data_IF_384642408371
#
_entry.id   IF_384642408371
#
_cell.length_a   1.000
_cell.length_b   1.000
_cell.length_c   1.000
_cell.angle_alpha   90.00
_cell.angle_beta   90.00
_cell.angle_gamma   90.00
#
_symmetry.space_group_name_H-M   'P 1'
#
loop_
_entity.id
_entity.type
_entity.pdbx_description
1 polymer ?
#
# COMPACT_ATOMS: atom_id res chain seq x y z
N UNK A 1 -35.93 12.98 -20.88
CA UNK A 1 -34.65 12.88 -20.28
C UNK A 1 -34.40 11.59 -19.96
N UNK A 2 -33.31 10.56 -21.40
CA UNK A 2 -33.24 9.72 -21.24
C UNK A 2 -32.21 9.18 -20.43
N UNK A 3 -32.04 8.67 -19.73
CA UNK A 3 -30.83 7.84 -18.77
C UNK A 3 -29.93 7.09 -19.74
N UNK A 4 -28.71 7.51 -19.38
CA UNK A 4 -27.69 6.96 -20.76
C UNK A 4 -28.13 5.43 -20.16
N UNK A 5 -27.59 4.82 -21.66
CA UNK A 5 -27.82 3.64 -22.26
C UNK A 5 -26.49 2.71 -20.59
N UNK A 6 -27.40 1.84 -20.12
CA UNK A 6 -25.93 0.82 -19.33
C UNK A 6 -25.43 0.80 -20.56
N UNK A 7 -23.87 0.42 -20.96
CA UNK A 7 -23.36 -0.10 -21.60
C UNK A 7 -24.20 -1.59 -21.43
N UNK A 8 -23.98 -2.19 -22.49
CA UNK A 8 -25.16 -3.85 -22.04
C UNK A 8 -24.06 -4.97 -21.97
N UNK A 9 -23.14 -4.65 -21.76
CA UNK A 9 -22.30 -5.96 -20.91
C UNK A 9 -20.72 -5.39 -20.16
N UNK A 10 -21.64 -4.23 -19.28
CA UNK A 10 -20.86 -3.52 -17.93
C UNK A 10 -20.65 -5.09 -16.56
N UNK A 11 -19.87 -5.81 -16.55
CA UNK A 11 -19.55 -6.70 -15.37
C UNK A 11 -18.88 -6.33 -14.34
N UNK A 12 -19.04 -6.17 -12.98
CA UNK A 12 -18.69 -6.09 -12.00
C UNK A 12 -18.17 -6.84 -10.94
N UNK A 13 -17.06 -6.68 -9.74
CA UNK A 13 -16.34 -7.96 -8.76
C UNK A 13 -16.04 -6.71 -7.92
N UNK A 14 -16.39 -7.30 -6.75
CA UNK A 14 -16.39 -6.77 -4.91
C UNK A 14 -15.74 -7.58 -4.25
N UNK A 15 -14.55 -7.30 -3.68
CA UNK A 15 -13.61 -7.87 -2.76
C UNK A 15 -13.00 -7.01 -1.51
N UNK A 16 -12.56 -7.97 -0.61
CA UNK A 16 -12.00 -7.14 0.65
C UNK A 16 -10.57 -6.91 1.12
N UNK A 17 -9.98 -6.59 0.31
CA UNK A 17 -7.98 -6.03 0.86
C UNK A 17 -8.06 -5.11 1.14
N UNK A 18 -6.30 -4.93 1.59
CA UNK A 18 -5.99 -3.83 2.16
C UNK A 18 -7.14 -2.61 3.37
N UNK A 19 -7.33 -3.64 4.02
CA UNK A 19 -8.18 -3.22 5.37
C UNK A 19 -9.37 -2.29 4.38
N UNK A 20 -9.99 -2.75 2.88
CA UNK A 20 -11.21 -1.73 2.51
C UNK A 20 -11.76 -3.06 1.49
N UNK A 21 -13.38 -2.36 1.30
CA UNK A 21 -14.23 -3.24 0.02
C UNK A 21 -13.40 -2.45 -1.23
N UNK A 22 -13.19 -3.73 -1.59
CA UNK A 22 -12.96 -2.68 -3.53
C UNK A 22 -13.96 -3.05 -4.18
N UNK A 23 -14.35 -2.52 -5.32
CA UNK A 23 -15.11 -2.85 -6.43
C UNK A 23 -14.45 -2.46 -7.63
N UNK A 24 -14.71 -3.15 -8.87
CA UNK A 24 -14.19 -3.18 -10.22
C UNK A 24 -14.88 -3.25 -10.46
N UNK A 25 -15.08 -2.23 -11.87
CA UNK A 25 -16.53 -2.68 -12.97
C UNK A 25 -15.44 -1.71 -14.78
N UNK A 26 -15.74 -3.68 -15.35
CA UNK A 26 -15.32 -3.35 -16.63
C UNK A 26 -16.19 -3.71 -17.88
N UNK A 27 -15.93 -2.96 -18.52
CA UNK A 27 -17.08 -2.69 -19.93
C UNK A 27 -16.33 -3.37 -21.26
N UNK A 28 -16.98 -4.94 -21.23
CA UNK A 28 -16.11 -6.17 -21.92
C UNK A 28 -17.53 -6.69 -22.92
N UNK A 29 -17.30 -6.53 -23.93
CA UNK A 29 -18.42 -7.75 -24.62
C UNK A 29 -18.60 -8.80 -24.63
N UNK A 30 -17.04 -9.84 -23.80
CA UNK A 30 -17.42 -11.18 -23.56
C UNK A 30 -17.01 -11.11 -22.27
N UNK A 31 -17.76 -12.02 -21.24
CA UNK A 31 -18.48 -12.72 -20.14
C UNK A 31 -16.73 -13.24 -19.89
N UNK A 32 -16.36 -14.59 -20.37
CA UNK A 32 -14.95 -15.04 -19.99
C UNK A 32 -13.95 -14.19 -19.97
N UNK A 33 -13.40 -12.97 -20.76
CA UNK A 33 -12.72 -11.77 -20.48
C UNK A 33 -12.86 -11.32 -19.13
N UNK A 34 -13.89 -10.74 -18.88
CA UNK A 34 -14.49 -9.75 -17.56
C UNK A 34 -14.21 -10.62 -16.71
N UNK A 35 -14.99 -12.03 -16.37
CA UNK A 35 -14.43 -12.34 -15.61
C UNK A 35 -12.58 -12.92 -14.71
N UNK A 36 -12.33 -13.54 -16.15
CA UNK A 36 -10.81 -13.46 -15.72
C UNK A 36 -10.00 -12.21 -15.34
N UNK A 37 -10.09 -11.28 -16.37
CA UNK A 37 -9.68 -10.06 -15.75
C UNK A 37 -10.03 -9.33 -14.30
N UNK A 38 -11.12 -9.59 -13.92
CA UNK A 38 -11.92 -8.94 -12.37
C UNK A 38 -11.18 -9.93 -11.83
N UNK A 39 -10.85 -11.41 -11.76
CA UNK A 39 -9.91 -12.11 -10.91
C UNK A 39 -8.51 -11.49 -10.81
N UNK A 40 -7.85 -11.11 -12.03
CA UNK A 40 -6.77 -10.76 -11.59
C UNK A 40 -6.76 -9.41 -10.71
N UNK A 41 -7.21 -8.87 -11.49
CA UNK A 41 -7.44 -7.86 -10.43
C UNK A 41 -7.34 -7.87 -8.92
N UNK A 42 -8.35 -8.65 -8.29
CA UNK A 42 -8.54 -9.38 -7.17
C UNK A 42 -7.20 -9.83 -6.55
N UNK A 43 -6.80 -10.77 -7.43
CA UNK A 43 -5.03 -10.94 -7.03
C UNK A 43 -3.85 -10.44 -6.88
N UNK A 44 -4.43 -9.53 -7.68
CA UNK A 44 -3.45 -7.95 -7.51
C UNK A 44 -3.18 -7.38 -6.40
N UNK A 45 -4.39 -6.68 -5.62
CA UNK A 45 -5.01 -6.36 -4.48
C UNK A 45 -4.68 -6.96 -3.38
N UNK A 46 -4.90 -8.51 -3.19
CA UNK A 46 -4.45 -9.33 -2.93
C UNK A 46 -3.03 -9.64 -2.33
N UNK A 47 -2.29 -9.49 -3.26
CA UNK A 47 -0.39 -9.55 -3.49
C UNK A 47 -0.15 -8.13 -2.63
N UNK A 48 -0.67 -7.00 -3.09
CA UNK A 48 -0.28 -6.03 -2.76
C UNK A 48 -0.42 -5.60 -1.10
N UNK A 49 -1.39 -6.61 -0.59
CA UNK A 49 -1.27 -6.49 0.67
C UNK A 49 -0.84 -7.70 1.84
N UNK A 50 -0.26 -8.76 1.00
CA UNK A 50 0.57 -9.50 1.15
C UNK A 50 2.25 -8.84 1.51
N UNK A 51 2.23 -7.83 0.77
CA UNK A 51 3.34 -7.32 0.78
C UNK A 51 3.71 -5.78 1.45
N UNK A 52 2.69 -5.28 1.45
CA UNK A 52 2.43 -3.86 1.99
C UNK A 52 1.66 -3.51 3.48
N UNK A 53 0.76 -4.58 4.02
CA UNK A 53 0.49 -4.94 4.84
C UNK A 53 1.24 -4.74 6.23
N UNK A 54 1.45 -3.64 7.06
CA UNK A 54 1.53 -3.31 8.00
C UNK A 54 0.97 -4.27 9.35
N UNK A 55 -0.35 -4.51 8.94
CA UNK A 55 -1.10 -5.28 10.01
C UNK A 55 -0.99 -7.04 9.76
N UNK A 56 0.02 -7.54 8.64
CA UNK A 56 0.00 -8.87 8.89
C UNK A 56 1.11 -8.85 9.31
N UNK A 57 1.48 -9.79 10.02
CA UNK A 57 2.43 -9.97 10.50
C UNK A 57 3.70 -11.12 9.32
N UNK A 58 3.02 -11.82 8.80
CA UNK A 58 4.04 -12.50 7.51
C UNK A 58 3.78 -11.63 6.03
N UNK A 59 3.73 -10.13 6.16
CA UNK A 59 3.85 -9.37 5.40
C UNK A 59 5.50 -8.95 4.90
N UNK A 60 5.90 -8.74 4.13
CA UNK A 60 7.17 -8.34 3.56
C UNK A 60 7.67 -7.11 4.54
N UNK A 61 6.40 -6.26 4.67
CA UNK A 61 6.75 -4.83 5.07
C UNK A 61 7.37 -4.83 6.46
N UNK A 62 6.27 -6.39 7.58
CA UNK A 62 6.17 -5.95 8.80
C UNK A 62 7.85 -6.78 8.83
N UNK A 63 8.25 -7.64 7.80
CA UNK A 63 9.09 -8.50 7.93
C UNK A 63 10.52 -7.71 7.83
N UNK A 64 10.44 -6.61 6.93
CA UNK A 64 11.81 -5.24 7.19
C UNK A 64 11.34 -4.40 7.94
N UNK A 65 10.57 -4.04 8.65
CA UNK A 65 10.23 -2.93 9.78
C UNK A 65 11.23 -4.05 11.02
N UNK A 66 10.92 -5.09 11.10
CA UNK A 66 11.63 -6.25 12.25
C UNK A 66 12.93 -6.37 12.02
N UNK A 67 13.40 -5.73 11.13
CA UNK A 67 15.15 -5.26 10.82
C UNK A 67 15.86 -4.39 10.64
N UNK A 68 16.12 -4.08 11.58
CA UNK A 68 16.75 -2.55 11.41
C UNK A 68 18.24 -2.97 11.78
N UNK A 69 19.31 -1.92 11.12
CA UNK A 69 20.81 -2.10 11.19
C UNK A 69 21.38 -2.93 10.03
N UNK A 70 20.68 -3.63 9.14
CA UNK A 70 20.86 -4.79 8.36
C UNK A 70 20.62 -4.40 7.24
N UNK A 71 21.35 -4.84 5.59
CA UNK A 71 20.48 -5.30 4.44
C UNK A 71 20.08 -5.97 3.96
N UNK A 72 18.21 -5.64 3.69
CA UNK A 72 17.27 -6.61 3.83
C UNK A 72 17.23 -6.62 2.05
N UNK A 73 17.27 -7.84 1.27
CA UNK A 73 16.57 -7.74 -0.03
C UNK A 73 15.28 -7.73 0.12
N UNK A 74 14.53 -7.17 -1.27
CA UNK A 74 12.99 -6.64 -1.19
C UNK A 74 12.59 -7.07 -2.49
N UNK A 75 11.30 -6.89 -2.44
CA UNK A 75 10.38 -7.52 -3.84
C UNK A 75 10.76 -6.43 -4.65
N UNK A 76 10.30 -6.42 -5.94
CA UNK A 76 10.01 -5.28 -7.10
C UNK A 76 9.11 -4.21 -6.54
N UNK A 77 8.13 -5.51 -5.92
CA UNK A 77 7.19 -4.40 -5.46
C UNK A 77 7.35 -3.40 -4.15
N UNK A 78 8.09 -3.78 -3.03
CA UNK A 78 7.86 -3.14 -1.79
C UNK A 78 9.29 -2.27 -2.42
N UNK A 79 10.27 -2.79 -2.96
CA UNK A 79 11.21 -1.33 -4.08
C UNK A 79 10.39 -0.52 -4.39
N UNK A 80 9.72 -0.43 -5.47
CA UNK A 80 9.20 0.61 -6.23
C UNK A 80 8.51 1.33 -5.38
N UNK A 81 7.52 0.63 -4.42
CA UNK A 81 6.73 1.17 -3.39
C UNK A 81 7.61 2.22 -2.00
N UNK A 82 8.61 1.63 -1.73
CA UNK A 82 9.49 2.62 -1.26
C UNK A 82 10.36 3.52 -1.77
N UNK A 83 10.87 3.59 -3.07
CA UNK A 83 11.59 4.39 -3.65
C UNK A 83 10.73 5.45 -4.16
N UNK A 84 9.15 5.43 -4.39
CA UNK A 84 8.11 6.09 -4.45
C UNK A 84 7.91 6.94 -3.02
N UNK A 85 7.93 6.22 -2.43
CA UNK A 85 7.40 6.62 -0.86
C UNK A 85 8.79 7.85 -0.57
N UNK A 86 9.98 7.32 -0.76
CA UNK A 86 11.14 8.32 -0.56
C UNK A 86 10.85 9.40 -1.06
N UNK A 87 10.81 9.40 -2.87
CA UNK A 87 10.84 10.62 -3.58
C UNK A 87 9.59 11.29 -3.01
N UNK A 88 8.45 11.17 -2.97
CA UNK A 88 7.26 11.85 -2.15
C UNK A 88 7.53 12.61 -0.84
N UNK A 89 8.44 11.68 -0.32
CA UNK A 89 9.12 12.64 1.05
C UNK A 89 9.99 14.05 0.84
N UNK A 90 10.51 13.80 -0.14
CA UNK A 90 11.61 14.57 -0.87
C UNK A 90 10.52 15.55 -1.89
N UNK A 91 9.82 15.45 -2.22
CA UNK A 91 9.19 16.52 -3.54
C UNK A 91 8.06 17.12 -2.55
N UNK A 92 7.87 16.49 -1.26
CA UNK A 92 6.96 17.29 -0.36
C UNK A 92 7.40 17.73 0.88
N UNK A 93 8.93 17.97 0.68
CA UNK A 93 9.85 18.38 2.07
C UNK A 93 8.90 18.03 3.48
N UNK A 94 8.59 16.51 3.31
CA UNK A 94 8.61 16.03 4.13
C UNK A 94 7.24 15.86 5.01
N UNK A 95 5.84 16.90 4.38
CA UNK A 95 4.76 16.50 4.60
C UNK A 95 4.22 15.27 4.20
N UNK A 96 4.91 14.52 3.67
CA UNK A 96 4.53 13.19 3.19
C UNK A 96 5.85 12.18 3.61
N UNK A 97 5.59 11.54 4.69
CA UNK A 97 6.84 10.57 5.37
C UNK A 97 6.79 9.20 5.35
N UNK A 98 7.10 8.17 4.86
CA UNK A 98 6.87 6.55 5.10
C UNK A 98 7.60 6.20 6.28
N UNK A 99 8.23 7.06 7.59
CA UNK A 99 8.52 6.83 8.94
C UNK A 99 7.46 6.51 10.09
N UNK A 100 6.03 6.84 9.65
CA UNK A 100 5.43 7.73 10.59
C UNK A 100 5.21 6.56 11.59
N UNK A 101 5.24 4.99 11.31
CA UNK A 101 4.87 4.43 11.99
C UNK A 101 4.60 4.00 13.22
N UNK A 102 6.03 4.23 14.48
CA UNK A 102 5.94 4.50 15.97
C UNK A 102 4.80 5.83 16.07
N UNK A 103 5.24 6.44 15.34
CA UNK A 103 3.91 7.86 15.92
C UNK A 103 2.53 7.05 15.37
N UNK A 104 2.12 6.36 14.52
CA UNK A 104 0.66 6.21 14.03
C UNK A 104 0.42 4.74 15.46
N UNK A 105 1.15 4.09 15.78
CA UNK A 105 1.23 2.90 16.95
C UNK A 105 0.90 3.84 17.71
N UNK A 106 1.81 4.90 18.71
CA UNK A 106 1.66 5.50 19.37
C UNK A 106 0.62 6.51 19.64
N UNK A 107 -0.31 6.57 18.48
CA UNK A 107 -1.50 7.34 18.53
C UNK A 107 -2.60 6.50 18.29
N UNK A 108 -2.69 4.73 18.51
CA UNK A 108 -3.46 4.37 18.54
C UNK A 108 -3.67 3.31 17.19
N UNK A 109 -3.40 3.99 16.33
CA UNK A 109 -3.22 2.95 14.96
C UNK A 109 -2.70 1.75 14.58
N UNK A 110 -2.84 0.50 15.98
CA UNK A 110 -2.28 -0.54 16.30
C UNK A 110 -3.16 -1.93 15.10
N UNK A 111 -4.34 -1.50 14.82
CA UNK A 111 -5.25 -2.20 13.77
C UNK A 111 -6.10 -1.87 12.62
N UNK A 112 -6.33 -2.34 11.49
CA UNK A 112 -7.47 -2.19 11.02
C UNK A 112 -8.77 -1.78 11.12
N UNK A 113 -9.39 -0.57 11.68
CA UNK A 113 -10.67 -0.11 11.91
C UNK A 113 -11.59 0.26 11.16
N UNK A 114 -12.74 -0.63 11.00
CA UNK A 114 -14.31 0.33 10.98
C UNK A 114 -14.40 1.48 12.03
N UNK A 115 -13.76 2.60 11.61
CA UNK A 115 -14.06 3.78 12.13
C UNK A 115 -14.37 3.86 13.76
N UNK A 116 -13.31 3.91 14.76
CA UNK A 116 -14.57 4.25 16.26
C UNK A 116 -13.77 5.61 16.83
N UNK A 117 -14.74 6.05 17.17
CA UNK A 117 -14.15 7.37 17.78
C UNK A 117 -13.18 7.46 18.50
N UNK A 118 -12.48 8.94 18.93
CA UNK A 118 -11.40 9.23 20.01
C UNK A 118 -10.34 8.25 20.23
N UNK A 119 -9.10 8.39 19.64
CA UNK A 119 -7.59 8.33 20.56
C UNK A 119 -7.42 9.25 21.08
N UNK A 120 -7.42 9.37 22.55
CA UNK A 120 -7.34 10.55 23.51
C UNK A 120 -5.74 10.02 23.86
N UNK A 121 -5.08 9.85 22.58
CA UNK A 121 -3.86 10.09 22.62
C UNK A 121 -2.80 11.14 23.30
N UNK A 122 -2.68 11.62 24.87
CA UNK A 122 -1.67 12.06 24.79
C UNK A 122 -0.79 11.57 24.83
N UNK A 123 0.28 11.49 23.61
CA UNK A 123 1.39 10.76 23.98
C UNK A 123 2.57 12.05 22.96
N UNK A 124 3.80 12.22 23.58
CA UNK A 124 4.63 12.54 22.76
C UNK A 124 5.41 11.83 21.59
N UNK A 125 4.55 11.93 20.62
CA UNK A 125 5.48 10.71 19.33
C UNK A 125 6.61 11.07 19.14
N UNK A 126 7.14 9.75 19.25
CA UNK A 126 8.32 9.80 18.25
C UNK A 126 8.45 10.37 17.56
N UNK A 127 10.10 11.43 17.14
CA UNK A 127 9.82 11.81 15.97
C UNK A 127 9.89 11.13 15.34
N UNK A 128 9.48 10.66 14.12
CA UNK A 128 9.38 10.94 12.51
C UNK A 128 10.69 10.11 12.55
N UNK A 129 10.88 8.68 12.05
CA UNK A 129 12.09 8.55 11.39
C UNK A 129 12.65 9.83 10.71
N UNK A 130 13.66 9.81 10.22
CA UNK A 130 14.80 10.55 9.15
C UNK A 130 14.84 9.67 8.21
N UNK A 131 13.68 9.82 7.13
CA UNK A 131 13.58 8.96 5.47
C UNK A 131 15.04 9.57 4.83
N UNK A 132 15.46 10.28 5.45
CA UNK A 132 16.87 10.59 4.20
C UNK A 132 17.69 9.38 5.00
N UNK A 133 17.88 8.87 5.90
CA UNK A 133 19.05 7.86 6.71
C UNK A 133 18.78 6.35 6.03
N UNK A 134 17.59 6.27 5.06
CA UNK A 134 17.13 4.83 4.54
C UNK A 134 18.21 5.05 3.37
N UNK A 135 19.04 3.70 3.48
CA UNK A 135 19.75 3.33 2.41
C UNK A 135 19.03 2.08 1.34
N UNK A 136 19.27 2.67 -0.03
CA UNK A 136 19.07 1.41 -1.19
C UNK A 136 20.36 1.52 -1.93
N UNK A 137 20.18 -0.14 -1.84
CA UNK A 137 21.54 -0.61 -3.06
C UNK A 137 20.62 -1.29 -4.36
N UNK A 138 20.71 -0.26 -5.00
CA UNK A 138 19.68 -0.35 -6.30
C UNK A 138 20.53 -1.74 -7.40
N UNK A 139 21.65 -2.08 -7.06
CA UNK A 139 22.11 -3.37 -7.79
C UNK A 139 21.70 -4.60 -6.83
N UNK A 140 21.52 -4.48 -5.79
CA UNK A 140 20.69 -5.32 -4.90
C UNK A 140 19.66 -5.60 -4.77
N UNK A 141 19.16 -5.12 -5.28
CA UNK A 141 17.66 -4.24 -4.69
C UNK A 141 17.10 -4.99 -2.91
N UNK A 142 18.54 -3.98 -2.09
CA UNK A 142 18.20 -4.40 -0.80
C UNK A 142 18.36 -2.40 -0.34
N UNK A 143 17.40 -3.23 1.17
CA UNK A 143 17.00 -1.88 1.81
C UNK A 143 18.13 -2.12 3.22
N UNK A 144 18.36 -0.66 3.57
CA UNK A 144 19.13 -0.52 4.96
C UNK A 144 17.92 0.67 5.58
N UNK A 145 17.33 -0.32 7.00
CA UNK A 145 16.95 0.49 7.84
C UNK A 145 17.46 1.02 9.23
N UNK A 146 17.64 2.29 9.50
CA UNK A 146 18.60 2.53 10.50
C UNK A 146 17.64 1.74 11.90
N UNK A 147 18.05 2.07 13.34
CA UNK A 147 17.57 1.57 14.11
C UNK A 147 16.46 2.50 14.44
N UNK A 148 15.22 1.59 15.17
CA UNK A 148 13.94 2.58 15.09
C UNK A 148 13.29 2.60 14.00
N UNK A 149 14.00 3.18 13.05
CA UNK A 149 13.06 3.42 11.93
C UNK A 149 11.95 2.14 11.18
N UNK A 150 10.79 2.68 10.95
CA UNK A 150 9.58 1.77 10.94
C UNK A 150 8.91 2.23 9.48
N UNK A 151 8.50 1.21 9.00
CA UNK A 151 7.43 2.15 7.41
C UNK A 151 5.97 1.74 7.63
N UNK A 152 5.61 2.72 6.90
CA UNK A 152 3.99 2.87 7.13
C UNK A 152 3.90 3.33 4.91
N UNK A 153 2.88 2.27 4.57
CA UNK A 153 2.59 2.94 3.39
C UNK A 153 0.90 2.73 2.93
N UNK A 154 0.42 3.10 4.29
CA UNK A 154 -0.80 3.44 4.15
C UNK A 154 -1.33 4.92 3.55
N UNK A 155 -0.47 5.75 3.37
CA UNK A 155 -0.81 7.11 2.31
C UNK A 155 -1.05 6.59 0.88
N UNK A 156 0.17 5.52 0.53
CA UNK A 156 0.44 5.81 -0.73
C UNK A 156 -0.33 4.22 -1.59
N UNK A 157 -0.42 2.90 -0.84
CA UNK A 157 -0.33 1.59 -0.81
C UNK A 157 -1.39 1.55 -1.85
N UNK A 158 -2.64 2.00 -1.51
CA UNK A 158 -4.32 1.61 -2.55
C UNK A 158 -4.13 2.45 -3.58
N UNK A 159 -3.39 3.39 -3.71
CA UNK A 159 -3.62 3.83 -4.92
C UNK A 159 -2.31 3.59 -6.22
N UNK A 160 -1.39 3.03 -5.48
CA UNK A 160 -0.67 2.21 -6.37
C UNK A 160 -1.19 0.93 -6.96
N UNK A 161 -1.52 0.14 -6.22
CA UNK A 161 -2.54 -1.19 -6.40
C UNK A 161 -3.71 -0.88 -7.36
N UNK A 162 -4.00 0.63 -7.33
CA UNK A 162 -5.60 0.93 -8.30
C UNK A 162 -4.77 1.48 -9.29
N UNK A 163 -3.04 2.15 -9.61
CA UNK A 163 -2.61 2.34 -10.54
C UNK A 163 -2.39 0.70 -11.75
N UNK A 164 -1.54 -0.05 -11.12
CA UNK A 164 -1.22 -1.25 -11.65
C UNK A 164 -2.39 -2.08 -11.96
N UNK A 165 -3.58 -1.82 -11.08
CA UNK A 165 -4.77 -2.88 -12.29
C UNK A 165 -5.51 -2.28 -12.89
N UNK A 166 -5.65 -0.52 -13.62
CA UNK A 166 -5.55 -0.25 -14.16
C UNK A 166 -4.66 -0.40 -15.41
N UNK A 167 -3.24 -0.37 -15.55
CA UNK A 167 -2.59 -0.63 -16.42
C UNK A 167 -2.64 -2.43 -16.68
N UNK A 168 -3.00 -3.30 -15.97
CA UNK A 168 -3.47 -4.94 -16.52
C UNK A 168 -4.33 -4.92 -16.95
N UNK A 169 -5.42 -3.56 -17.09
CA UNK A 169 -6.47 -4.20 -17.82
C UNK A 169 -6.39 -3.52 -19.20
N UNK A 170 -5.75 -2.24 -19.16
CA UNK A 170 -5.17 -1.85 -20.57
C UNK A 170 -4.45 -2.04 -21.39
N UNK A 171 -3.64 -3.10 -20.70
CA UNK A 171 -2.07 -3.89 -21.43
C UNK A 171 -2.73 -5.07 -21.95
#
# INVERSE_FOLDING_TARGET
MTLPLLHPFTFSHQFQAMGCQIAAWLDVDDAATAHNALAQVEALFRHHEQILSRFRADSELSLLNGRSAQWVPVSPLLWQTLTTAISLAELTDGLFDPTLLPALEAAGYTHTFPIAPGANGTSTAPMPGCWADIRLDAARQAVWLPAGVRLDFGGIGKGLAAQQAVQLLTG
#
